data_IF_315711753612
#
_entry.id   IF_315711753612
#
_cell.length_a   1.000
_cell.length_b   1.000
_cell.length_c   1.000
_cell.angle_alpha   90.00
_cell.angle_beta   90.00
_cell.angle_gamma   90.00
#
_symmetry.space_group_name_H-M   'P 1'
#
loop_
_entity.id
_entity.type
_entity.pdbx_description
1 polymer ?
#
# COMPACT_ATOMS: atom_id res chain seq x y z
N UNK A 1 -3.14 -35.60 25.73
CA UNK A 1 -3.37 -35.25 24.20
C UNK A 1 -2.10 -34.84 23.60
N UNK A 2 -1.34 -35.72 22.79
CA UNK A 2 -1.79 -36.62 21.61
C UNK A 2 -1.43 -35.93 20.29
N UNK A 3 -0.39 -34.73 20.53
CA UNK A 3 0.23 -33.66 19.40
C UNK A 3 0.94 -35.00 18.38
N UNK A 4 1.81 -35.78 19.34
CA UNK A 4 2.39 -36.93 18.30
C UNK A 4 1.77 -37.87 17.50
N UNK A 5 0.39 -38.18 17.54
CA UNK A 5 -0.41 -38.83 16.95
C UNK A 5 -0.94 -38.20 15.60
N UNK A 6 -1.27 -36.87 15.91
CA UNK A 6 -1.79 -36.10 14.82
C UNK A 6 -0.65 -35.44 13.72
N UNK A 7 -1.33 -36.45 12.52
CA UNK A 7 -0.49 -35.81 10.95
C UNK A 7 0.09 -34.52 10.93
N UNK A 8 1.43 -34.22 10.41
CA UNK A 8 1.86 -33.26 10.23
C UNK A 8 1.43 -32.41 9.37
N UNK A 9 0.45 -32.48 8.67
CA UNK A 9 -0.57 -32.16 7.41
C UNK A 9 -1.82 -30.89 8.30
N UNK A 10 -1.84 -32.03 9.56
CA UNK A 10 -3.14 -31.19 10.11
C UNK A 10 -2.54 -30.12 11.02
N UNK A 11 -1.21 -30.43 11.59
CA UNK A 11 -0.38 -29.29 12.27
C UNK A 11 0.05 -28.41 11.29
N UNK A 12 0.72 -28.72 10.14
CA UNK A 12 0.89 -26.81 9.38
C UNK A 12 -0.36 -26.12 9.22
N UNK A 13 -1.60 -26.80 8.98
CA UNK A 13 -3.04 -26.02 8.48
C UNK A 13 -3.08 -25.45 9.89
N UNK A 14 -3.36 -25.98 11.13
CA UNK A 14 -3.40 -25.16 12.37
C UNK A 14 -2.89 -24.13 12.90
N UNK A 15 -1.36 -24.13 12.52
CA UNK A 15 -0.75 -22.75 12.40
C UNK A 15 -0.75 -21.38 11.66
N UNK A 16 -1.53 -21.98 10.34
CA UNK A 16 -2.17 -20.89 9.91
C UNK A 16 -3.43 -19.94 10.89
N UNK A 17 -3.65 -20.66 11.48
CA UNK A 17 -4.89 -19.94 12.33
C UNK A 17 -4.37 -19.51 13.45
N UNK A 18 -3.07 -19.51 14.32
CA UNK A 18 -2.31 -19.35 15.60
C UNK A 18 -2.04 -17.85 15.50
N UNK A 19 -1.31 -17.38 16.09
CA UNK A 19 -0.54 -15.85 16.18
C UNK A 19 0.39 -16.11 16.10
N UNK A 20 1.58 -15.67 15.22
CA UNK A 20 2.88 -15.54 14.85
C UNK A 20 3.94 -15.77 15.82
N UNK A 21 3.39 -14.54 16.98
CA UNK A 21 3.92 -14.89 18.18
C UNK A 21 4.14 -15.94 19.21
N UNK A 22 2.56 -16.24 19.17
CA UNK A 22 2.60 -17.54 20.15
C UNK A 22 3.27 -18.75 19.64
N UNK A 23 3.31 -18.93 17.87
CA UNK A 23 4.33 -20.29 17.32
C UNK A 23 5.42 -19.68 17.97
N UNK A 24 6.39 -18.79 17.85
CA UNK A 24 7.59 -17.94 18.17
C UNK A 24 8.15 -18.42 20.06
N UNK A 25 7.09 -18.06 20.61
CA UNK A 25 7.31 -17.96 21.97
C UNK A 25 6.94 -19.37 22.41
N UNK A 26 5.80 -20.20 22.14
CA UNK A 26 5.54 -21.01 23.08
C UNK A 26 5.59 -22.55 21.88
N UNK A 27 5.01 -22.43 20.55
CA UNK A 27 4.77 -23.39 19.77
C UNK A 27 5.43 -24.20 19.45
N UNK A 28 6.73 -23.89 19.00
CA UNK A 28 7.99 -23.91 18.19
C UNK A 28 8.99 -24.50 19.36
N UNK A 29 8.84 -24.39 20.75
CA UNK A 29 9.71 -24.97 21.76
C UNK A 29 9.76 -26.09 22.34
N UNK A 30 8.31 -26.80 22.00
CA UNK A 30 7.87 -27.75 22.85
C UNK A 30 8.37 -28.82 22.47
N UNK A 31 8.69 -29.13 20.91
CA UNK A 31 9.36 -30.23 20.75
C UNK A 31 9.97 -30.18 19.36
N UNK A 32 11.28 -30.97 18.43
CA UNK A 32 11.48 -30.75 17.55
C UNK A 32 11.35 -31.23 16.33
N UNK A 33 10.21 -32.23 16.24
CA UNK A 33 9.37 -31.98 15.34
C UNK A 33 8.09 -31.19 14.99
N UNK A 34 8.16 -30.33 16.08
CA UNK A 34 7.10 -28.91 16.26
C UNK A 34 7.76 -27.54 15.49
N UNK A 35 9.15 -27.85 16.18
CA UNK A 35 9.99 -26.96 15.72
C UNK A 35 9.62 -26.79 13.81
N UNK A 36 10.12 -27.94 13.19
CA UNK A 36 10.24 -28.33 12.00
C UNK A 36 9.33 -27.68 11.39
N UNK A 37 7.78 -28.25 11.70
CA UNK A 37 6.64 -27.56 11.12
C UNK A 37 6.49 -26.09 10.90
N UNK A 38 6.87 -25.45 12.51
CA UNK A 38 7.31 -24.11 12.32
C UNK A 38 7.95 -23.35 11.76
N UNK A 39 8.85 -23.82 11.75
CA UNK A 39 10.03 -23.21 10.31
C UNK A 39 9.62 -23.43 9.05
N UNK A 40 8.39 -24.09 8.89
CA UNK A 40 8.43 -24.01 7.28
C UNK A 40 8.14 -22.34 6.27
N UNK A 41 8.75 -22.44 5.33
CA UNK A 41 9.01 -21.50 4.83
C UNK A 41 7.08 -20.85 4.08
N UNK A 42 6.45 -21.19 3.75
CA UNK A 42 5.40 -21.25 3.26
C UNK A 42 4.41 -20.42 4.70
N UNK A 43 4.23 -20.84 5.49
CA UNK A 43 3.96 -20.40 6.70
C UNK A 43 4.07 -19.15 7.25
N UNK A 44 5.35 -18.43 6.92
CA UNK A 44 6.42 -17.62 7.41
C UNK A 44 5.87 -16.19 6.39
N UNK A 45 6.11 -16.85 5.23
CA UNK A 45 5.66 -16.19 3.69
C UNK A 45 4.25 -15.40 4.27
N UNK A 46 3.04 -16.70 4.11
CA UNK A 46 1.97 -15.87 4.68
C UNK A 46 1.67 -14.96 5.68
N UNK A 47 2.41 -15.27 6.54
CA UNK A 47 2.70 -14.04 8.18
C UNK A 47 2.73 -12.81 7.71
N UNK A 48 3.84 -12.70 6.96
CA UNK A 48 4.39 -11.29 6.07
C UNK A 48 3.18 -10.73 5.43
N UNK A 49 2.61 -11.97 4.79
CA UNK A 49 1.74 -11.00 3.78
C UNK A 49 0.21 -10.41 4.41
N UNK A 50 -0.01 -11.11 5.60
CA UNK A 50 -1.82 -11.42 5.78
C UNK A 50 -1.43 -10.26 7.10
N UNK A 51 -0.52 -10.25 7.93
CA UNK A 51 -0.14 -9.05 9.35
C UNK A 51 0.32 -7.97 8.93
N UNK A 52 1.04 -7.72 7.71
CA UNK A 52 1.27 -6.28 7.56
C UNK A 52 1.02 -5.66 6.17
N UNK A 53 0.29 -4.88 6.02
CA UNK A 53 -0.02 -3.81 4.74
C UNK A 53 1.37 -2.92 4.01
N UNK A 54 2.41 -2.39 4.83
CA UNK A 54 3.19 -1.82 4.63
C UNK A 54 4.44 -3.04 4.87
N UNK A 55 5.12 -2.35 3.71
CA UNK A 55 6.27 -2.83 3.43
C UNK A 55 7.92 -1.61 3.04
N UNK A 56 8.55 -1.62 3.79
CA UNK A 56 9.87 -0.74 3.20
C UNK A 56 10.22 -0.93 2.17
N UNK A 57 10.63 -0.45 1.40
CA UNK A 57 11.10 -0.84 -0.15
C UNK A 57 12.64 -1.49 -0.10
N UNK A 58 13.14 -1.72 1.02
CA UNK A 58 14.60 -2.13 1.19
C UNK A 58 14.46 -3.99 1.20
N UNK A 59 12.98 -4.08 1.52
CA UNK A 59 12.79 -5.53 2.25
C UNK A 59 12.64 -6.39 0.40
N UNK A 60 12.41 -5.96 -0.70
CA UNK A 60 12.76 -6.38 -1.71
C UNK A 60 10.83 -7.09 -2.03
N UNK A 61 10.16 -6.91 -0.74
CA UNK A 61 8.96 -7.82 -0.63
C UNK A 61 8.27 -8.34 -1.92
N UNK A 62 8.17 -7.39 -3.22
CA UNK A 62 7.36 -7.68 -4.09
C UNK A 62 7.69 -8.75 -4.75
N UNK A 63 9.11 -8.72 -5.23
CA UNK A 63 10.21 -9.33 -5.99
C UNK A 63 10.43 -10.63 -5.17
N UNK A 64 10.28 -11.21 -3.82
CA UNK A 64 10.50 -11.98 -2.98
C UNK A 64 9.03 -12.76 -2.87
N UNK A 65 7.63 -12.23 -3.03
CA UNK A 65 6.72 -12.99 -3.06
C UNK A 65 6.37 -13.62 -4.43
N UNK A 66 7.05 -13.29 -5.63
CA UNK A 66 6.63 -13.88 -6.89
C UNK A 66 8.00 -14.99 -6.66
N UNK A 67 8.95 -14.99 -5.93
CA UNK A 67 10.08 -16.01 -6.20
C UNK A 67 9.60 -17.23 -5.46
N UNK A 68 10.68 -18.64 -5.32
CA UNK A 68 10.18 -19.53 -4.61
C UNK A 68 10.36 -19.35 -2.98
N UNK A 69 9.47 -19.74 -2.11
CA UNK A 69 9.64 -19.62 -0.60
C UNK A 69 10.71 -20.20 -0.25
N UNK A 70 11.41 -20.53 -0.43
CA UNK A 70 12.43 -21.44 -0.21
C UNK A 70 13.87 -20.61 -0.31
N UNK A 71 13.55 -19.94 -1.30
CA UNK A 71 14.74 -18.83 -1.54
C UNK A 71 14.71 -17.40 -0.38
N UNK A 72 13.61 -17.34 0.12
CA UNK A 72 13.25 -16.13 1.33
C UNK A 72 13.51 -16.54 2.58
N UNK A 73 14.43 -15.87 3.55
CA UNK A 73 14.23 -16.61 4.89
C UNK A 73 12.59 -15.91 5.37
N UNK A 74 11.63 -15.90 5.26
CA UNK A 74 10.80 -15.74 5.73
C UNK A 74 10.31 -15.14 7.52
N UNK A 75 10.77 -16.39 8.07
CA UNK A 75 11.04 -15.72 9.31
C UNK A 75 11.41 -14.85 9.89
N UNK A 76 12.92 -14.91 9.33
CA UNK A 76 13.61 -13.60 9.95
C UNK A 76 13.08 -12.30 9.23
N UNK A 77 12.51 -12.38 7.94
CA UNK A 77 11.93 -10.94 7.42
C UNK A 77 10.71 -10.73 8.66
N UNK A 78 9.57 -11.69 9.32
CA UNK A 78 8.91 -11.16 10.24
C UNK A 78 9.51 -10.88 11.56
N UNK A 79 10.46 -11.35 11.72
CA UNK A 79 11.13 -11.19 13.26
C UNK A 79 11.62 -9.75 12.89
N UNK A 80 12.23 -9.55 12.05
CA UNK A 80 12.53 -8.04 11.90
C UNK A 80 11.42 -7.10 11.82
N UNK A 81 10.22 -7.17 11.04
CA UNK A 81 9.62 -6.43 10.95
C UNK A 81 8.60 -6.25 12.32
N UNK A 82 8.80 -7.22 13.23
CA UNK A 82 7.88 -7.23 14.50
C UNK A 82 8.97 -6.37 15.24
N UNK A 83 10.83 -6.64 15.30
CA UNK A 83 11.43 -5.97 16.03
C UNK A 83 11.31 -4.62 15.67
N UNK A 84 10.94 -3.74 14.38
CA UNK A 84 10.77 -2.15 14.42
C UNK A 84 9.26 -1.97 14.80
N UNK A 85 8.49 -2.44 14.91
CA UNK A 85 6.96 -2.25 15.73
C UNK A 85 7.46 -1.90 17.07
N UNK A 86 8.36 -3.04 17.63
CA UNK A 86 8.57 -2.99 19.17
C UNK A 86 9.62 -1.61 19.50
N UNK A 87 10.13 -1.36 18.22
CA UNK A 87 11.20 -0.39 18.36
C UNK A 87 10.19 1.07 18.04
N UNK A 88 9.13 0.85 17.21
CA UNK A 88 8.76 2.14 17.35
C UNK A 88 7.68 2.43 18.64
N UNK A 89 6.78 1.27 18.72
CA UNK A 89 6.27 1.45 20.56
C UNK A 89 6.99 1.94 21.30
N UNK A 90 8.29 1.68 21.62
CA UNK A 90 8.74 2.14 22.66
C UNK A 90 9.34 3.88 21.74
N UNK A 91 9.95 4.12 20.87
CA UNK A 91 9.58 5.53 20.60
C UNK A 91 8.43 6.20 20.64
N UNK A 92 7.53 5.97 20.80
CA UNK A 92 6.23 6.60 20.58
C UNK A 92 5.95 7.21 22.01
N UNK A 93 6.46 5.62 22.62
CA UNK A 93 5.85 5.52 24.31
C UNK A 93 7.20 6.71 24.83
N UNK A 94 8.29 6.90 24.45
CA UNK A 94 9.18 8.07 24.87
C UNK A 94 8.87 9.15 24.67
N UNK A 95 8.12 9.26 23.12
CA UNK A 95 7.34 10.88 23.19
C UNK A 95 6.36 11.52 23.82
N UNK A 96 5.81 10.45 23.76
CA UNK A 96 4.66 10.91 25.11
C UNK A 96 5.35 11.12 26.52
N UNK A 97 6.30 10.50 26.76
CA UNK A 97 6.96 11.01 28.62
C UNK A 97 7.26 12.06 28.32
N UNK A 98 8.15 12.08 27.10
CA UNK A 98 9.01 13.46 27.40
C UNK A 98 9.30 14.47 26.00
N UNK A 99 9.29 15.57 26.29
CA UNK A 99 9.94 16.74 25.32
C UNK A 99 11.72 17.00 24.88
N UNK A 100 12.41 16.35 25.39
CA UNK A 100 13.64 16.23 25.64
C UNK A 100 14.14 15.46 24.71
N UNK A 101 14.84 15.33 23.41
CA UNK A 101 15.28 14.88 22.64
C UNK A 101 14.12 13.78 21.47
N UNK A 102 12.87 14.63 21.26
CA UNK A 102 12.10 14.35 20.45
C UNK A 102 12.00 14.53 19.36
N UNK A 103 12.90 15.07 18.73
CA UNK A 103 13.16 15.13 17.52
C UNK A 103 13.64 14.50 16.75
N UNK A 104 14.98 13.77 17.77
CA UNK A 104 15.70 12.33 17.31
C UNK A 104 14.77 11.59 17.20
N UNK A 105 13.86 11.17 18.12
CA UNK A 105 13.05 10.61 17.96
C UNK A 105 11.94 10.06 16.47
N UNK A 106 11.68 11.41 16.31
CA UNK A 106 10.72 11.43 14.70
C UNK A 106 11.84 10.99 13.70
N UNK A 107 13.29 11.67 13.80
CA UNK A 107 13.87 11.24 12.78
C UNK A 107 14.14 9.67 12.96
N UNK A 108 14.41 8.74 14.22
CA UNK A 108 14.42 7.72 14.07
C UNK A 108 13.42 7.00 13.60
N UNK A 109 12.05 7.65 13.73
CA UNK A 109 10.65 6.85 13.17
C UNK A 109 10.99 6.72 11.66
N UNK A 110 11.04 8.08 11.15
CA UNK A 110 11.17 8.57 9.67
C UNK A 110 12.07 7.29 9.02
N UNK A 111 13.36 7.23 9.67
CA UNK A 111 14.48 6.31 9.06
C UNK A 111 13.45 4.94 8.83
N UNK A 112 12.19 4.55 10.11
CA UNK A 112 11.55 3.36 9.35
C UNK A 112 10.54 3.26 8.19
N UNK A 113 10.52 4.49 7.70
CA UNK A 113 9.60 4.29 6.51
C UNK A 113 8.52 3.69 6.54
N UNK A 114 7.74 3.25 5.23
CA UNK A 114 6.28 2.45 5.21
C UNK A 114 6.68 1.44 6.64
N UNK A 115 7.66 0.98 7.36
CA UNK A 115 7.02 -0.13 8.18
C UNK A 115 7.13 0.50 9.79
N UNK A 116 6.59 1.59 9.47
CA UNK A 116 6.13 2.65 10.68
C UNK A 116 4.37 2.68 10.16
N UNK A 117 3.98 2.85 8.97
CA UNK A 117 2.74 2.68 8.98
C UNK A 117 1.60 1.97 9.86
N UNK A 118 1.59 0.59 9.07
CA UNK A 118 0.61 0.02 10.15
C UNK A 118 0.50 0.33 11.31
N UNK A 119 1.79 0.40 12.31
CA UNK A 119 1.40 0.79 13.73
C UNK A 119 1.24 2.13 13.73
N UNK A 120 1.09 3.35 13.39
CA UNK A 120 0.93 4.23 13.63
C UNK A 120 -0.57 4.73 13.27
N UNK A 121 -1.02 4.29 11.75
CA UNK A 121 -2.13 4.01 11.79
C UNK A 121 -3.27 3.31 12.80
N UNK A 122 -2.84 2.77 13.41
CA UNK A 122 -3.54 2.00 14.62
C UNK A 122 -3.60 2.94 15.83
N UNK A 123 -2.58 2.91 16.28
CA UNK A 123 -2.37 4.56 17.38
C UNK A 123 -2.84 5.68 17.09
N UNK A 124 -3.23 6.13 15.83
CA UNK A 124 -4.12 7.26 15.54
C UNK A 124 -5.68 7.07 16.02
N UNK A 125 -6.04 5.80 15.54
CA UNK A 125 -7.43 5.21 16.11
C UNK A 125 -7.26 4.51 17.86
N UNK A 126 -6.29 5.08 18.32
CA UNK A 126 -6.03 3.98 19.78
C UNK A 126 -7.43 4.39 20.65
N UNK A 127 -7.74 3.15 21.86
CA UNK A 127 -8.89 3.24 22.23
C UNK A 127 -9.70 4.74 22.99
N UNK A 128 -10.57 4.79 23.03
CA UNK A 128 -11.17 6.10 24.55
C UNK A 128 -10.77 5.81 25.72
N UNK A 129 -10.32 4.77 26.07
CA UNK A 129 -10.20 4.41 27.31
C UNK A 129 -8.80 4.40 27.42
N UNK A 130 -7.66 4.52 26.90
CA UNK A 130 -6.24 4.55 27.53
C UNK A 130 -6.55 5.68 27.31
N UNK A 131 -5.45 5.64 28.96
CA UNK A 131 -5.17 7.07 29.52
C UNK A 131 -4.40 8.55 29.01
N UNK A 132 -3.85 8.37 28.16
CA UNK A 132 -3.21 9.25 26.78
C UNK A 132 -3.69 9.32 25.75
N UNK A 133 -4.76 8.83 25.62
CA UNK A 133 -5.37 8.97 23.85
C UNK A 133 -4.97 10.00 23.12
N UNK A 134 -5.57 10.88 23.86
CA UNK A 134 -5.81 12.68 22.74
C UNK A 134 -3.64 12.91 22.69
N UNK A 135 -3.21 12.50 23.29
CA UNK A 135 -1.81 12.87 22.84
C UNK A 135 -1.05 11.43 22.68
N UNK A 136 -1.34 10.61 22.75
CA UNK A 136 -1.24 9.05 21.67
C UNK A 136 -1.75 9.74 20.20
N UNK A 137 -3.06 10.01 19.98
CA UNK A 137 -3.31 10.47 18.61
C UNK A 137 -2.61 10.89 18.02
N UNK A 138 -2.36 12.68 18.80
CA UNK A 138 -1.80 13.44 18.01
C UNK A 138 -0.38 13.51 17.39
N UNK A 139 0.58 12.46 18.53
CA UNK A 139 1.98 12.19 18.05
C UNK A 139 2.25 10.84 17.06
N UNK A 140 1.12 10.76 17.17
CA UNK A 140 0.95 9.54 16.04
C UNK A 140 1.00 9.99 14.61
N UNK A 141 -0.43 11.06 14.24
CA UNK A 141 -0.69 11.51 13.58
C UNK A 141 0.21 12.16 13.18
N UNK A 142 1.17 12.89 13.88
CA UNK A 142 2.43 14.21 13.23
C UNK A 142 3.50 13.19 13.39
N UNK A 143 3.73 11.90 13.79
CA UNK A 143 4.77 11.18 13.02
C UNK A 143 4.64 10.52 12.01
N UNK A 144 2.84 10.03 11.70
CA UNK A 144 2.69 9.52 10.24
C UNK A 144 2.86 10.23 9.15
N UNK A 145 2.54 11.46 9.48
CA UNK A 145 2.69 13.22 8.80
C UNK A 145 4.11 12.83 8.42
N UNK A 146 5.01 13.20 9.31
CA UNK A 146 6.62 13.38 9.10
C UNK A 146 7.05 12.06 8.29
N UNK A 147 6.52 10.85 8.45
CA UNK A 147 7.00 9.87 6.95
C UNK A 147 6.22 9.80 5.81
N UNK A 148 5.09 10.58 5.77
CA UNK A 148 4.64 10.81 4.45
C UNK A 148 5.69 11.49 3.93
N UNK A 149 6.02 12.68 4.41
CA UNK A 149 6.09 13.54 3.99
C UNK A 149 8.21 13.64 3.78
N UNK A 150 8.89 12.58 4.62
CA UNK A 150 10.10 12.08 4.28
C UNK A 150 10.16 10.72 2.81
N UNK A 151 8.94 10.24 2.52
CA UNK A 151 8.86 9.41 1.25
C UNK A 151 9.02 9.75 0.30
N UNK A 152 7.90 10.69 0.26
CA UNK A 152 7.70 12.15 -0.62
C UNK A 152 9.06 12.47 -1.10
N UNK A 153 9.68 13.56 -0.46
CA UNK A 153 10.66 13.85 -0.10
C UNK A 153 12.22 12.98 -0.93
N UNK A 154 11.85 11.84 -0.55
CA UNK A 154 13.23 10.89 -1.05
C UNK A 154 12.91 10.52 -2.57
N UNK A 155 11.32 10.17 -3.23
CA UNK A 155 10.69 10.25 -4.38
C UNK A 155 11.12 11.30 -4.99
N UNK A 156 10.96 12.58 -4.58
CA UNK A 156 11.19 13.47 -5.85
C UNK A 156 12.65 13.86 -6.27
N UNK A 157 13.68 13.28 -4.92
CA UNK A 157 15.03 13.71 -4.69
C UNK A 157 15.24 12.35 -5.80
N UNK A 158 14.78 11.45 -5.90
CA UNK A 158 14.68 10.48 -6.65
C UNK A 158 14.63 10.56 -8.44
N UNK A 159 13.54 11.21 -8.64
CA UNK A 159 13.45 11.94 -9.90
C UNK A 159 14.02 12.70 -10.59
N UNK A 160 14.09 13.62 -9.24
CA UNK A 160 15.63 14.71 -10.14
C UNK A 160 16.56 14.16 -10.17
N UNK A 161 17.44 13.22 -9.59
CA UNK A 161 18.61 11.81 -9.97
C UNK A 161 18.32 11.65 -11.70
N UNK A 162 17.03 10.90 -11.95
CA UNK A 162 17.21 10.51 -12.99
C UNK A 162 16.49 11.03 -14.12
N UNK A 163 16.04 12.25 -13.71
CA UNK A 163 16.06 13.52 -15.05
C UNK A 163 17.15 13.87 -15.53
N UNK A 164 17.45 14.27 -14.43
CA UNK A 164 19.35 14.81 -14.68
C UNK A 164 20.54 14.28 -15.24
N UNK A 165 20.39 12.78 -15.22
CA UNK A 165 21.37 12.27 -16.10
C UNK A 165 20.62 11.55 -17.41
N UNK A 166 19.59 11.50 -17.56
CA UNK A 166 18.79 11.16 -18.93
C UNK A 166 18.37 12.35 -19.66
N UNK A 167 19.23 12.44 -20.78
CA UNK A 167 19.01 13.51 -22.12
C UNK A 167 17.68 13.07 -22.53
N UNK A 168 16.69 13.88 -22.01
CA UNK A 168 15.48 15.01 -23.22
C UNK A 168 13.90 14.03 -23.23
N UNK A 169 13.39 13.12 -21.94
CA UNK A 169 12.16 12.72 -22.29
C UNK A 169 12.03 12.91 -20.47
N UNK A 170 11.04 13.31 -20.21
CA UNK A 170 9.85 13.11 -18.76
C UNK A 170 9.53 11.25 -19.04
N UNK A 171 9.73 10.70 -18.41
CA UNK A 171 9.06 9.52 -18.58
C UNK A 171 7.67 9.15 -17.92
N UNK A 172 6.70 9.25 -18.53
CA UNK A 172 5.34 9.46 -17.84
C UNK A 172 5.10 8.30 -16.34
N UNK A 173 5.85 7.61 -16.24
CA UNK A 173 6.19 6.93 -15.08
C UNK A 173 6.43 7.72 -13.88
N UNK A 174 7.39 8.82 -14.29
CA UNK A 174 7.83 9.86 -13.28
C UNK A 174 7.26 11.00 -12.99
N UNK A 175 5.90 11.47 -13.65
CA UNK A 175 5.20 12.54 -13.54
C UNK A 175 3.87 12.44 -12.08
N UNK A 176 3.31 10.79 -12.46
CA UNK A 176 2.27 9.39 -11.92
C UNK A 176 2.77 9.59 -10.38
N UNK A 177 4.37 9.40 -10.66
CA UNK A 177 5.53 9.10 -8.58
C UNK A 177 5.47 10.54 -8.03
N UNK A 178 5.69 11.56 -9.15
CA UNK A 178 6.09 12.89 -8.25
C UNK A 178 4.07 13.45 -7.87
N UNK A 179 3.44 13.14 -8.92
CA UNK A 179 2.07 13.55 -7.90
C UNK A 179 1.54 12.78 -7.05
N UNK A 180 1.69 11.90 -7.02
CA UNK A 180 1.58 10.76 -5.86
C UNK A 180 2.83 11.08 -4.28
N UNK A 181 3.68 11.45 -4.82
CA UNK A 181 4.50 11.83 -4.00
C UNK A 181 4.09 13.39 -3.22
N UNK A 182 3.71 13.96 -4.03
CA UNK A 182 2.46 15.33 -3.71
C UNK A 182 1.11 14.60 -2.31
N UNK A 183 0.47 13.87 -3.10
CA UNK A 183 -0.31 13.14 -2.36
C UNK A 183 -0.34 13.17 -0.81
N UNK A 184 0.81 12.41 -0.61
CA UNK A 184 1.34 11.92 0.40
C UNK A 184 1.43 13.15 1.90
N UNK A 185 1.49 14.64 1.60
CA UNK A 185 1.34 15.39 2.28
C UNK A 185 -0.16 15.80 2.40
N UNK A 186 -1.04 14.98 2.40
CA UNK A 186 -2.25 15.17 2.57
C UNK A 186 -3.15 13.93 3.07
N UNK A 187 -2.61 12.82 2.78
CA UNK A 187 -2.81 11.72 3.12
C UNK A 187 -3.25 11.67 4.77
N UNK A 188 -2.71 12.39 5.18
CA UNK A 188 -2.72 11.95 7.19
C UNK A 188 -3.19 11.17 7.71
N UNK A 189 -3.88 10.51 8.54
CA UNK A 189 -4.41 9.19 8.78
C UNK A 189 -4.67 8.21 7.93
N UNK A 190 -5.19 8.69 6.83
CA UNK A 190 -5.81 7.81 5.42
C UNK A 190 -4.30 6.85 5.34
N UNK A 191 -4.97 5.49 4.97
CA UNK A 191 -4.31 3.71 4.72
C UNK A 191 -3.55 4.08 3.32
N UNK A 192 -4.01 5.23 2.57
CA UNK A 192 -3.48 5.15 1.28
C UNK A 192 -1.90 5.61 1.11
N UNK A 193 -1.51 4.99 0.00
CA UNK A 193 0.22 5.45 -0.53
C UNK A 193 0.48 5.73 -1.46
N UNK A 194 1.63 5.75 -2.13
CA UNK A 194 2.39 5.66 -3.55
C UNK A 194 1.62 5.02 -4.46
N UNK A 195 1.91 3.78 -4.40
CA UNK A 195 1.15 2.86 -5.00
C UNK A 195 0.02 2.90 -5.38
N UNK A 196 -1.03 3.02 -4.55
CA UNK A 196 -2.23 3.20 -4.26
C UNK A 196 -2.66 4.14 -5.47
N UNK A 197 -1.91 5.59 -5.25
CA UNK A 197 -2.30 7.11 -6.15
C UNK A 197 -2.02 6.83 -7.02
N UNK A 198 -0.67 6.17 -7.45
CA UNK A 198 -0.22 5.89 -8.65
C UNK A 198 -1.11 5.14 -9.57
N UNK A 199 -1.37 4.07 -8.47
CA UNK A 199 -2.49 3.08 -9.50
C UNK A 199 -4.17 3.93 -10.07
N UNK A 200 -4.82 4.48 -8.97
CA UNK A 200 -5.30 5.40 -9.85
C UNK A 200 -5.19 6.54 -10.62
N UNK A 201 -4.29 6.87 -10.50
CA UNK A 201 -3.64 7.91 -11.74
C UNK A 201 -3.41 7.03 -13.23
N UNK A 202 -3.04 6.02 -13.24
CA UNK A 202 -2.87 5.12 -14.35
C UNK A 202 -4.18 4.98 -14.71
N UNK A 203 -4.90 4.55 -14.01
CA UNK A 203 -6.38 4.29 -14.58
C UNK A 203 -7.08 5.45 -15.32
N UNK A 204 -7.13 6.62 -14.23
CA UNK A 204 -7.58 7.46 -14.81
C UNK A 204 -6.71 7.51 -16.26
N UNK A 205 -5.51 7.61 -16.61
CA UNK A 205 -4.81 8.04 -18.00
C UNK A 205 -5.09 6.83 -19.31
N UNK A 206 -5.54 5.71 -18.57
CA UNK A 206 -5.85 4.29 -19.59
C UNK A 206 -7.20 5.03 -20.27
N UNK A 207 -8.03 5.24 -18.95
CA UNK A 207 -9.52 5.28 -19.71
C UNK A 207 -9.78 7.03 -20.52
N UNK A 208 -8.93 7.55 -20.34
CA UNK A 208 -8.70 8.83 -21.20
C UNK A 208 -8.08 8.56 -22.29
N UNK A 209 -7.30 7.62 -22.65
CA UNK A 209 -6.71 7.56 -23.99
C UNK A 209 -7.98 6.34 -24.59
N UNK A 210 -8.62 5.53 -23.98
CA UNK A 210 -9.48 4.77 -24.45
C UNK A 210 -10.62 5.69 -25.03
N UNK A 211 -11.45 6.20 -24.10
CA UNK A 211 -12.15 7.74 -24.55
C UNK A 211 -11.83 8.60 -26.09
N UNK A 212 -10.26 8.92 -25.97
CA UNK A 212 -10.11 9.75 -26.51
C UNK A 212 -10.01 8.70 -28.14
N UNK A 213 -9.75 7.39 -27.97
CA UNK A 213 -9.79 6.48 -28.92
C UNK A 213 -10.93 6.13 -29.93
N UNK A 214 -11.93 6.01 -28.90
CA UNK A 214 -13.26 5.44 -28.78
C UNK A 214 -14.51 7.47 -29.55
N UNK A 215 -13.67 7.98 -29.46
CA UNK A 215 -14.16 9.40 -30.04
C UNK A 215 -14.01 9.69 -31.39
N UNK A 216 -12.49 9.48 -31.93
CA UNK A 216 -11.99 9.21 -32.94
C UNK A 216 -12.38 8.05 -33.65
N UNK A 217 -12.49 7.10 -33.41
CA UNK A 217 -13.27 5.64 -33.93
C UNK A 217 -14.32 6.07 -34.65
N UNK A 218 -15.55 7.19 -33.71
CA UNK A 218 -16.89 7.46 -33.91
C UNK A 218 -16.47 8.54 -34.91
N UNK A 219 -16.19 9.08 -34.81
CA UNK A 219 -15.78 10.63 -36.12
C UNK A 219 -15.13 9.93 -37.37
N UNK A 220 -14.31 8.72 -37.20
CA UNK A 220 -14.17 7.90 -38.35
C UNK A 220 -15.54 7.50 -39.39
N UNK A 221 -16.42 6.80 -38.47
CA UNK A 221 -17.73 6.59 -38.54
C UNK A 221 -18.45 7.49 -39.52
N UNK A 222 -18.88 8.08 -38.45
CA UNK A 222 -19.60 9.38 -38.83
C UNK A 222 -19.13 9.77 -40.52
N UNK A 223 -17.50 9.95 -40.91
CA UNK A 223 -17.24 10.71 -41.82
C UNK A 223 -17.36 9.55 -42.90
N UNK A 224 -17.31 7.94 -42.45
CA UNK A 224 -17.57 7.20 -43.55
C UNK A 224 -19.45 7.09 -44.29
N UNK A 225 -20.20 7.02 -43.22
CA UNK A 225 -21.89 7.35 -43.53
C UNK A 225 -22.09 8.66 -43.75
N UNK A 226 -21.27 9.87 -44.03
CA UNK A 226 -21.60 10.93 -44.78
C UNK A 226 -21.46 10.55 -46.21
N UNK A 227 -20.53 9.93 -46.70
CA UNK A 227 -20.13 9.69 -47.70
C UNK A 227 -21.14 8.36 -48.69
N UNK A 228 -21.76 7.87 -47.80
CA UNK A 228 -22.72 7.25 -48.84
C UNK A 228 -23.76 7.77 -49.10
N UNK A 229 -24.39 7.58 -50.46
CA UNK A 229 -25.57 8.10 -50.69
C UNK A 229 -27.22 7.40 -50.06
N UNK A 230 -27.55 7.77 -49.25
CA UNK A 230 -29.01 7.90 -48.66
C UNK A 230 -29.24 8.82 -47.75
N UNK A 231 -30.14 9.34 -48.47
CA UNK A 231 -30.49 11.07 -47.69
C UNK A 231 -31.62 10.89 -46.24
N UNK A 232 -31.86 9.63 -46.08
CA UNK A 232 -33.59 9.43 -44.85
C UNK A 232 -32.93 9.13 -43.79
N UNK A 233 -31.54 8.43 -42.77
CA UNK A 233 -30.76 8.13 -41.93
C UNK A 233 -30.42 9.73 -40.77
N UNK A 234 -29.46 10.39 -41.66
CA UNK A 234 -28.94 11.38 -41.41
C UNK A 234 -29.14 12.44 -40.10
N UNK A 235 -30.82 12.40 -40.18
CA UNK A 235 -31.01 13.43 -39.15
C UNK A 235 -31.42 12.60 -37.67
N UNK A 236 -31.78 11.06 -37.55
CA UNK A 236 -31.96 10.81 -35.99
C UNK A 236 -30.40 10.90 -35.25
N UNK A 237 -28.96 10.73 -36.27
CA UNK A 237 -27.80 10.59 -35.30
C UNK A 237 -26.90 11.92 -34.69
N UNK A 238 -27.61 12.77 -36.01
CA UNK A 238 -26.98 14.09 -34.85
C UNK A 238 -27.77 14.77 -33.66
N UNK A 239 -28.97 14.52 -33.64
CA UNK A 239 -29.64 14.24 -32.11
C UNK A 239 -29.14 13.92 -31.05
N UNK A 240 -28.39 13.28 -31.53
CA UNK A 240 -27.32 12.13 -30.14
C UNK A 240 -26.34 12.49 -30.21
N UNK A 241 -25.55 13.39 -30.90
CA UNK A 241 -24.13 14.01 -30.60
C UNK A 241 -24.24 15.62 -30.11
N UNK A 242 -25.09 16.44 -30.30
CA UNK A 242 -25.66 17.64 -29.52
C UNK A 242 -25.90 17.64 -28.07
N UNK A 243 -26.29 16.13 -27.44
CA UNK A 243 -27.15 16.58 -25.95
C UNK A 243 -26.00 15.58 -25.37
N UNK A 244 -25.10 15.93 -24.59
CA UNK A 244 -24.99 15.28 -23.41
C UNK A 244 -25.91 15.72 -22.21
N UNK A 245 -26.93 14.45 -22.17
CA UNK A 245 -27.98 14.79 -20.96
C UNK A 245 -27.05 14.76 -19.57
N UNK A 246 -27.27 16.25 -19.10
CA UNK A 246 -26.62 15.77 -17.45
C UNK A 246 -27.58 15.35 -16.83
N UNK A 247 -27.95 14.52 -16.46
CA UNK A 247 -28.69 13.16 -15.66
C UNK A 247 -28.40 12.22 -15.65
N UNK A 248 -26.58 11.60 -16.70
CA UNK A 248 -26.25 10.48 -15.84
C UNK A 248 -25.19 10.49 -15.04
N UNK A 249 -24.54 11.76 -14.41
CA UNK A 249 -23.72 12.23 -13.48
C UNK A 249 -24.20 12.07 -11.61
N UNK A 250 -25.79 11.80 -11.41
CA UNK A 250 -26.23 11.75 -10.21
C UNK A 250 -26.77 10.96 -9.82
N UNK A 251 -25.83 9.29 -10.19
CA UNK A 251 -26.12 8.10 -9.45
C UNK A 251 -24.73 7.38 -8.58
N UNK A 252 -23.96 8.74 -8.91
CA UNK A 252 -22.36 8.23 -8.19
C UNK A 252 -22.25 8.95 -6.96
N UNK A 253 -23.30 9.75 -6.15
CA UNK A 253 -22.70 10.09 -4.83
C UNK A 253 -24.15 10.18 -3.76
N UNK A 254 -24.33 8.88 -4.07
CA UNK A 254 -24.99 8.02 -2.94
C UNK A 254 -24.94 6.32 -2.68
N UNK A 255 -23.76 6.42 -2.01
CA UNK A 255 -23.89 5.05 -1.13
C UNK A 255 -22.41 5.29 -0.32
#
# INVERSE_FOLDING_TARGET
MFFSQVPDEIIQHLLYYIPPEDNLSNFQLVSHRLRHLADEPLLWKYHCRSNFRFWHPEHNLQRRLKGRASDTPWKKLFILRKSRNEQLKRLLGEILVTKVGRLKRYEKVCQLGYDAKDFLLEQCKADENAEDVLARRYYSQSLLDSVHRSIAIDEWYNIQLVTSTHSGQPQTLSLERALGAFDLFVLHDQPGDLDDVCGILRQVIEISEIVSSAKLCAMKITTRFLSSPAPSFAASLSVWVSKPNAAHFQLMYTL
#
